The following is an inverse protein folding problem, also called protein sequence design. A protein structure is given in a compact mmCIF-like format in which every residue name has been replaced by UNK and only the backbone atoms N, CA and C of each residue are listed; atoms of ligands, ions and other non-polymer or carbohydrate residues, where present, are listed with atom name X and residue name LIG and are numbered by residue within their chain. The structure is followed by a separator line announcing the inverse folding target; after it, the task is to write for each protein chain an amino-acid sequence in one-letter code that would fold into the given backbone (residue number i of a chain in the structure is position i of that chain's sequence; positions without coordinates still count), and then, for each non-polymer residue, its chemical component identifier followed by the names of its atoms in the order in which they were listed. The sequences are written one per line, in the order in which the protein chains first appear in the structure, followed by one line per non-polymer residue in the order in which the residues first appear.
data_IF_097409055724
#
_entry.id   IF_097409055724
#
_cell.length_a   1.000
_cell.length_b   1.000
_cell.length_c   1.000
_cell.angle_alpha   90.00
_cell.angle_beta   90.00
_cell.angle_gamma   90.00
#
_symmetry.space_group_name_H-M   'P 1'
#
loop_
_entity.id
_entity.type
_entity.pdbx_description
1 polymer ?
#
# COMPACT_ATOMS: atom_id res chain seq x y z
N UNK A 1 0.71 3.56 16.55
CA UNK A 1 0.21 1.97 16.29
C UNK A 1 0.96 1.69 14.99
N UNK A 2 1.80 0.43 14.65
CA UNK A 2 2.44 -0.24 13.64
C UNK A 2 1.40 -0.16 12.24
N UNK A 3 1.97 0.10 11.16
CA UNK A 3 1.30 0.11 9.72
C UNK A 3 0.77 -1.33 9.48
N UNK A 4 -0.21 -1.48 9.20
CA UNK A 4 -0.70 -2.49 8.52
C UNK A 4 -0.44 -2.84 7.14
N UNK A 5 -0.08 -4.39 6.99
CA UNK A 5 0.86 -4.86 5.83
C UNK A 5 -0.57 -5.45 4.95
N UNK A 6 -0.88 -4.86 3.77
CA UNK A 6 -1.97 -5.76 3.05
C UNK A 6 -2.02 -5.73 1.58
N UNK A 7 -2.47 -6.94 1.27
CA UNK A 7 -2.28 -7.47 -0.13
C UNK A 7 -3.11 -7.93 -0.91
N UNK A 8 -3.28 -7.22 -2.21
CA UNK A 8 -4.45 -7.54 -3.22
C UNK A 8 -3.94 -8.71 -4.15
N UNK A 9 -2.56 -8.97 -3.98
CA UNK A 9 -2.14 -9.82 -4.89
C UNK A 9 -2.14 -11.47 -4.75
N UNK A 10 -2.18 -12.19 -5.38
CA UNK A 10 -1.88 -14.07 -5.20
C UNK A 10 -0.42 -14.25 -5.93
N UNK A 11 0.39 -14.55 -5.62
CA UNK A 11 0.69 -15.18 -4.30
C UNK A 11 0.77 -13.81 -3.69
N UNK A 12 0.33 -13.85 -2.00
CA UNK A 12 0.50 -13.04 -1.41
C UNK A 12 2.06 -12.93 -0.52
N UNK A 13 2.48 -11.81 -0.85
CA UNK A 13 4.35 -11.91 0.02
C UNK A 13 4.10 -12.13 1.17
N UNK A 14 5.36 -12.56 1.54
CA UNK A 14 5.37 -12.75 2.67
C UNK A 14 5.48 -11.70 4.05
N UNK A 15 4.52 -11.22 5.36
CA UNK A 15 4.48 -9.97 6.37
C UNK A 15 3.43 -9.89 5.35
N UNK A 16 2.82 -9.82 4.48
CA UNK A 16 1.40 -9.05 4.10
C UNK A 16 0.15 -10.19 4.55
N UNK A 17 -1.13 -9.63 5.01
CA UNK A 17 -1.81 -9.91 5.07
C UNK A 17 -2.63 -9.93 3.59
N UNK A 18 -2.93 -11.32 3.68
CA UNK A 18 -4.31 -11.55 1.84
C UNK A 18 -5.61 -10.99 2.26
N UNK A 19 -6.47 -9.89 1.57
CA UNK A 19 -7.38 -9.09 1.78
C UNK A 19 -7.71 -8.18 0.52
N UNK A 20 -8.89 -8.56 0.44
CA UNK A 20 -9.82 -6.81 -0.71
C UNK A 20 -9.98 -5.82 0.41
N UNK A 21 -8.77 -4.42 0.35
CA UNK A 21 -9.04 -3.68 1.06
C UNK A 21 -10.70 -2.98 0.99
N UNK A 22 -11.18 -3.51 2.10
CA UNK A 22 -12.45 -2.07 2.25
C UNK A 22 -12.06 -0.79 2.88
N UNK A 23 -13.27 -0.07 2.62
CA UNK A 23 -13.27 1.79 2.77
C UNK A 23 -12.76 1.34 4.54
N UNK A 24 -12.94 0.70 5.24
CA UNK A 24 -12.72 0.53 7.01
C UNK A 24 -11.42 0.84 6.98
N UNK A 25 -10.80 -0.69 6.11
CA UNK A 25 -9.20 -0.61 6.01
C UNK A 25 -8.40 0.29 5.59
N UNK A 26 -8.68 1.15 4.71
CA UNK A 26 -8.28 2.20 4.07
C UNK A 26 -7.84 3.56 5.15
N UNK A 27 -9.19 3.69 6.14
CA UNK A 27 -9.05 4.68 7.35
C UNK A 27 -8.88 4.28 8.23
N UNK A 28 -8.42 2.73 8.89
CA UNK A 28 -8.15 2.16 10.27
C UNK A 28 -6.51 2.60 10.45
N UNK A 29 -5.95 3.44 11.06
CA UNK A 29 -4.44 4.25 11.10
C UNK A 29 -3.88 4.23 9.67
N UNK A 30 -2.35 3.50 9.61
CA UNK A 30 -1.31 3.52 9.03
C UNK A 30 -1.28 2.42 7.85
N UNK A 31 -1.22 2.71 6.81
CA UNK A 31 -1.65 1.33 6.04
C UNK A 31 -0.78 1.22 4.73
N UNK A 32 -0.19 -0.10 4.35
CA UNK A 32 0.68 0.16 3.46
C UNK A 32 0.35 -1.51 2.34
N UNK A 33 -0.22 -1.34 1.14
CA UNK A 33 -1.13 -1.96 0.50
C UNK A 33 -0.47 -2.12 -0.78
N UNK A 34 -0.34 -3.48 -0.95
CA UNK A 34 0.21 -4.24 -2.08
C UNK A 34 -0.36 -4.02 -3.06
N UNK A 35 -1.06 -3.27 -4.14
CA UNK A 35 -1.71 -3.78 -5.15
C UNK A 35 -1.51 -3.54 -6.76
N UNK A 36 -2.59 -3.81 -7.63
CA UNK A 36 -1.86 -3.61 -9.09
C UNK A 36 -3.13 -2.47 -9.18
N UNK A 37 -3.58 -1.97 -8.74
CA UNK A 37 -4.56 -1.09 -8.73
C UNK A 37 -4.92 -0.02 -7.44
N UNK A 38 -4.09 0.69 -7.43
CA UNK A 38 -3.81 1.67 -6.75
C UNK A 38 -5.14 2.59 -6.64
N UNK A 39 -5.43 3.29 -7.99
CA UNK A 39 -6.76 4.47 -8.03
C UNK A 39 -7.52 3.88 -7.73
N UNK A 40 -7.92 2.47 -7.74
CA UNK A 40 -9.27 1.92 -7.58
C UNK A 40 -9.86 2.00 -6.27
N UNK A 41 -8.59 1.72 -4.96
CA UNK A 41 -8.47 1.68 -3.83
C UNK A 41 -8.62 3.55 -3.42
N UNK A 42 -7.72 4.23 -3.72
CA UNK A 42 -8.53 5.94 -3.33
C UNK A 42 -10.01 6.13 -3.90
N UNK A 43 -10.02 5.69 -4.87
CA UNK A 43 -11.33 6.16 -5.25
C UNK A 43 -12.51 5.68 -4.39
N UNK A 44 -12.39 3.99 -3.90
CA UNK A 44 -13.52 3.76 -3.00
C UNK A 44 -13.29 4.50 -1.81
N UNK A 45 -12.92 5.23 -1.69
CA UNK A 45 -12.74 6.28 -0.60
C UNK A 45 -13.08 8.16 -0.81
N UNK A 46 -13.91 8.27 -0.69
CA UNK A 46 -14.63 9.44 -0.60
C UNK A 46 -13.43 10.78 -0.13
N UNK A 47 -12.42 11.59 -0.72
CA UNK A 47 -10.99 12.54 -1.26
C UNK A 47 -10.54 11.34 -0.42
N UNK A 48 -10.27 10.53 -1.24
CA UNK A 48 -9.16 9.14 -0.71
C UNK A 48 -7.45 9.77 0.16
N UNK A 49 -7.39 10.81 -1.48
CA UNK A 49 -5.93 11.40 -1.13
C UNK A 49 -5.80 11.74 0.36
N UNK A 50 -6.37 12.72 0.67
CA UNK A 50 -6.76 13.58 1.80
C UNK A 50 -7.07 12.62 3.13
N UNK A 51 -7.54 11.71 2.95
CA UNK A 51 -8.12 10.96 4.14
C UNK A 51 -7.34 9.30 4.44
N UNK A 52 -6.73 8.78 3.34
CA UNK A 52 -5.76 7.87 3.27
C UNK A 52 -4.48 8.56 3.86
N UNK A 53 -4.64 7.43 5.25
CA UNK A 53 -2.85 7.51 5.61
C UNK A 53 -1.69 6.06 5.34
N UNK A 54 -1.01 6.44 4.21
CA UNK A 54 -0.36 5.00 4.01
C UNK A 54 0.75 5.37 3.21
N UNK A 55 1.42 4.03 2.42
CA UNK A 55 1.94 3.85 1.37
C UNK A 55 1.08 2.37 0.30
N UNK A 56 0.60 3.04 -0.58
CA UNK A 56 0.17 2.20 -1.55
C UNK A 56 1.23 1.79 -2.69
N UNK A 57 1.51 0.84 -2.68
CA UNK A 57 2.67 -0.07 -3.47
C UNK A 57 1.66 -0.81 -4.86
N UNK A 58 2.38 -0.70 -5.73
CA UNK A 58 2.38 -1.40 -6.98
C UNK A 58 3.59 -2.20 -7.75
N UNK A 59 3.34 -3.12 -8.80
CA UNK A 59 4.95 -4.08 -8.93
C UNK A 59 4.76 -3.01 -10.08
N UNK A 60 6.38 -2.96 -10.53
CA UNK A 60 6.35 -2.66 -11.90
C UNK A 60 8.17 -2.35 -12.37
N UNK A 61 8.75 -1.84 -13.04
CA UNK A 61 10.05 -2.42 -13.85
C UNK A 61 10.93 -1.07 -12.77
N UNK A 62 10.60 -0.20 -12.43
CA UNK A 62 11.39 0.94 -11.83
C UNK A 62 11.20 1.23 -10.41
N UNK A 63 11.61 1.58 -9.63
CA UNK A 63 11.73 2.31 -7.93
C UNK A 63 10.53 3.77 -8.50
N UNK A 64 9.65 4.04 -8.15
CA UNK A 64 9.13 5.13 -7.89
C UNK A 64 8.17 5.64 -7.05
N UNK A 65 8.55 7.16 -6.13
CA UNK A 65 7.57 7.18 -5.61
C UNK A 65 7.23 8.44 -5.79
N UNK A 66 5.50 8.52 -5.54
CA UNK A 66 4.67 9.94 -5.35
C UNK A 66 3.92 10.20 -4.64
N UNK A 67 3.88 11.69 -3.67
CA UNK A 67 3.07 11.99 -2.85
C UNK A 67 1.77 12.23 -3.31
N UNK A 68 0.67 11.68 -3.03
CA UNK A 68 -0.75 12.06 -3.35
C UNK A 68 -1.73 13.15 -2.02
N UNK A 69 -0.82 12.84 -1.02
CA UNK A 69 -1.94 14.01 -0.41
C UNK A 69 -1.26 13.86 1.12
N UNK A 70 -1.71 14.93 1.88
CA UNK A 70 -0.46 14.80 2.94
C UNK A 70 -0.09 13.79 3.84
N UNK A 71 -0.96 12.68 3.52
CA UNK A 71 -0.22 11.40 4.15
C UNK A 71 -0.20 10.17 3.53
N UNK A 72 -0.72 10.29 2.37
CA UNK A 72 -0.60 9.30 1.43
C UNK A 72 0.92 9.58 0.07
N UNK A 73 1.30 8.12 -0.13
CA UNK A 73 2.17 7.92 -1.42
C UNK A 73 1.83 6.57 -1.97
N UNK A 74 2.00 6.97 -3.18
CA UNK A 74 2.27 5.69 -4.11
C UNK A 74 3.87 5.63 -4.72
N UNK A 75 3.94 3.80 -3.97
CA UNK A 75 5.16 3.48 -4.64
C UNK A 75 5.31 2.60 -5.83
N UNK A 76 5.98 2.73 -6.99
CA UNK A 76 6.33 1.64 -8.11
C UNK A 76 7.18 0.80 -7.52
N UNK A 77 7.44 -0.54 -7.25
CA UNK A 77 8.82 -0.93 -7.05
C UNK A 77 8.86 -1.99 -7.62
N UNK A 78 10.00 -2.53 -8.56
CA UNK A 78 10.52 -3.48 -9.03
C UNK A 78 10.12 -4.85 -8.79
N UNK A 79 9.68 -5.89 -9.55
CA UNK A 79 9.14 -6.93 -9.16
C UNK A 79 9.44 -8.09 -8.44
N UNK A 80 11.06 -7.68 -8.41
CA UNK A 80 12.30 -8.61 -8.02
C UNK A 80 11.65 -8.48 -6.12
N UNK A 81 11.16 -6.89 -6.01
CA UNK A 81 11.60 -6.49 -4.46
C UNK A 81 10.41 -7.14 -3.60
N UNK A 82 9.22 -7.66 -4.74
CA UNK A 82 7.69 -7.26 -3.98
C UNK A 82 8.73 -8.42 -2.60
N UNK A 83 9.35 -9.66 -2.31
CA UNK A 83 9.60 -10.86 -1.17
C UNK A 83 10.33 -9.99 0.13
N UNK A 84 10.69 -8.50 -0.15
CA UNK A 84 11.84 -7.35 0.35
C UNK A 84 10.95 -6.87 1.19
N UNK A 85 9.85 -6.14 1.00
CA UNK A 85 9.10 -4.81 0.89
C UNK A 85 8.89 -5.16 2.37
N UNK A 86 8.28 -5.92 3.20
CA UNK A 86 8.32 -6.14 4.71
C UNK A 86 9.42 -5.40 5.17
N UNK A 87 10.47 -5.70 4.76
CA UNK A 87 12.17 -5.22 5.10
C UNK A 87 12.07 -4.05 5.24
N UNK A 88 12.16 -3.37 3.93
CA UNK A 88 12.21 -1.88 2.83
C UNK A 88 11.25 -1.13 4.23
N UNK A 89 9.89 -1.39 4.52
CA UNK A 89 9.25 -0.86 4.78
C UNK A 89 9.39 -1.37 6.39
N UNK A 90 10.18 -2.25 6.98
CA UNK A 90 10.34 -1.98 8.36
C UNK A 90 9.85 -0.59 9.35
N UNK A 91 10.85 0.26 9.15
CA UNK A 91 10.72 1.62 10.13
C UNK A 91 9.38 1.76 10.34
N UNK A 92 8.08 1.23 9.51
CA UNK A 92 6.63 1.91 9.87
C UNK A 92 5.99 1.29 11.20
N UNK A 93 6.80 -0.13 11.18
CA UNK A 93 6.36 -1.50 12.56
C UNK A 93 6.24 -0.76 14.06
#
# INVERSE_FOLDING_TARGET
MPARFLSTLSPTPEGFIPCQPQKKDLLTGVVLILTQDTERLIQSVERGEERIAGVFVSPGDRFTTTKRGAMLWLATVPSGWISDLQNIFLPFS
#
